data_IF_176049501082
#
_entry.id   IF_176049501082
#
_cell.length_a   1.000
_cell.length_b   1.000
_cell.length_c   1.000
_cell.angle_alpha   90.00
_cell.angle_beta   90.00
_cell.angle_gamma   90.00
#
_symmetry.space_group_name_H-M   'P 1'
#
loop_
_entity.id
_entity.type
_entity.pdbx_description
1 polymer ?
#
# COMPACT_ATOMS: atom_id res chain seq x y z
N UNK A 1 -22.92 -4.23 -21.31
CA UNK A 1 -23.62 -5.51 -20.73
C UNK A 1 -23.26 -5.74 -19.41
N UNK A 2 -23.58 -4.65 -18.13
CA UNK A 2 -23.92 -5.12 -16.93
C UNK A 2 -24.66 -5.81 -16.52
N UNK A 3 -24.81 -7.30 -15.87
CA UNK A 3 -26.14 -7.97 -15.42
C UNK A 3 -25.44 -8.65 -14.38
N UNK A 4 -24.80 -7.98 -13.42
CA UNK A 4 -24.44 -8.59 -12.11
C UNK A 4 -24.79 -8.37 -10.63
N UNK A 5 -25.70 -7.41 -11.13
CA UNK A 5 -26.31 -6.50 -9.85
C UNK A 5 -26.94 -7.08 -8.97
N UNK A 6 -27.15 -8.34 -8.57
CA UNK A 6 -28.15 -9.15 -7.70
C UNK A 6 -27.85 -10.47 -7.17
N UNK A 7 -26.53 -11.14 -8.06
CA UNK A 7 -26.13 -12.38 -6.88
C UNK A 7 -25.14 -12.01 -6.02
N UNK A 8 -25.78 -12.30 -4.44
CA UNK A 8 -25.14 -12.58 -3.40
C UNK A 8 -23.44 -13.13 -3.71
N UNK A 9 -22.59 -12.92 -2.92
CA UNK A 9 -21.23 -13.34 -2.71
C UNK A 9 -20.99 -15.10 -2.37
N UNK A 10 -22.55 -15.24 -2.01
CA UNK A 10 -22.40 -16.60 -1.72
C UNK A 10 -22.91 -17.48 -2.76
N UNK A 11 -23.38 -17.51 -3.57
CA UNK A 11 -23.54 -18.39 -4.66
C UNK A 11 -22.77 -18.23 -5.89
N UNK A 12 -21.65 -17.85 -6.12
CA UNK A 12 -20.70 -18.18 -6.93
C UNK A 12 -19.34 -19.01 -6.85
N UNK A 13 -19.21 -19.35 -7.76
CA UNK A 13 -18.06 -20.67 -7.53
C UNK A 13 -16.49 -19.66 -7.64
N UNK A 14 -15.45 -20.04 -6.72
CA UNK A 14 -14.25 -19.45 -6.16
C UNK A 14 -13.53 -18.64 -7.55
N UNK A 15 -13.89 -19.81 -8.73
CA UNK A 15 -13.05 -19.16 -9.98
C UNK A 15 -13.94 -17.65 -10.33
N UNK A 16 -15.36 -17.97 -10.17
CA UNK A 16 -15.88 -16.43 -10.65
C UNK A 16 -15.44 -14.85 -9.86
N UNK A 17 -15.28 -15.45 -8.50
CA UNK A 17 -14.79 -14.74 -7.49
C UNK A 17 -13.38 -13.96 -7.79
N UNK A 18 -12.64 -15.20 -7.79
CA UNK A 18 -10.83 -14.35 -8.72
C UNK A 18 -11.39 -13.76 -9.41
N UNK A 19 -11.53 -13.83 -10.35
CA UNK A 19 -11.96 -13.09 -11.55
C UNK A 19 -12.93 -11.54 -11.50
N UNK A 20 -14.14 -11.49 -10.66
CA UNK A 20 -14.48 -10.42 -10.46
C UNK A 20 -13.58 -9.57 -9.91
N UNK A 21 -12.80 -10.39 -7.99
CA UNK A 21 -11.51 -9.60 -7.77
C UNK A 21 -10.49 -8.80 -8.51
N UNK A 22 -9.85 -9.26 -9.13
CA UNK A 22 -9.02 -9.24 -10.55
C UNK A 22 -9.47 -8.31 -11.35
N UNK A 23 -10.69 -8.34 -11.88
CA UNK A 23 -11.11 -7.01 -12.79
C UNK A 23 -11.33 -5.92 -11.88
N UNK A 24 -12.51 -5.79 -10.57
CA UNK A 24 -12.23 -4.93 -9.42
C UNK A 24 -10.64 -4.41 -9.01
N UNK A 25 -9.76 -4.89 -9.50
CA UNK A 25 -8.02 -4.43 -8.98
C UNK A 25 -7.93 -3.70 -10.10
N UNK A 26 -8.65 -4.42 -11.75
CA UNK A 26 -7.82 -3.69 -12.73
C UNK A 26 -8.65 -2.33 -13.28
N UNK A 27 -9.75 -2.26 -13.39
CA UNK A 27 -10.72 -1.36 -13.15
C UNK A 27 -10.84 -0.27 -11.90
N UNK A 28 -10.30 -0.81 -10.94
CA UNK A 28 -10.69 0.42 -9.72
C UNK A 28 -9.62 1.14 -9.45
N UNK A 29 -9.50 2.34 -8.20
CA UNK A 29 -8.62 2.95 -7.91
C UNK A 29 -7.51 2.46 -7.14
N UNK A 30 -7.22 0.80 -6.96
CA UNK A 30 -6.23 0.18 -6.88
C UNK A 30 -5.52 -0.44 -7.67
N UNK A 31 -6.29 -0.12 -9.27
CA UNK A 31 -5.34 -0.16 -10.27
C UNK A 31 -3.81 0.33 -10.34
N UNK A 32 -3.75 1.89 -9.53
CA UNK A 32 -2.40 2.72 -9.96
C UNK A 32 -1.29 1.98 -8.96
N UNK A 33 -1.83 0.92 -7.89
CA UNK A 33 -0.84 0.10 -6.81
C UNK A 33 -0.27 -1.47 -7.95
N UNK A 34 -1.51 -1.44 -8.57
CA UNK A 34 -0.89 -2.43 -10.06
C UNK A 34 -0.29 -2.87 -10.65
N UNK A 35 0.05 -1.06 -11.66
CA UNK A 35 0.84 -0.47 -12.11
C UNK A 35 2.27 -0.15 -11.62
N UNK A 36 2.02 0.45 -10.26
CA UNK A 36 3.11 0.58 -9.56
C UNK A 36 4.03 -1.06 -9.10
N UNK A 37 3.62 -2.53 -8.96
CA UNK A 37 4.02 -3.45 -8.98
C UNK A 37 4.30 -3.72 -10.31
N UNK A 38 3.68 -3.94 -11.59
CA UNK A 38 4.00 -3.98 -12.79
C UNK A 38 5.66 -3.43 -13.21
N UNK A 39 5.56 -1.93 -13.08
CA UNK A 39 7.05 -1.03 -13.32
C UNK A 39 7.71 -0.70 -12.73
N UNK A 40 7.54 -1.20 -11.47
CA UNK A 40 8.29 -1.14 -10.09
C UNK A 40 8.57 -0.05 -9.87
N UNK A 41 7.68 1.20 -9.97
CA UNK A 41 7.95 2.64 -9.66
C UNK A 41 7.85 2.85 -8.20
N UNK A 42 8.37 3.96 -8.03
CA UNK A 42 8.72 4.50 -6.47
C UNK A 42 7.55 5.14 -6.12
N UNK A 43 7.07 4.95 -4.77
CA UNK A 43 5.99 5.34 -4.91
C UNK A 43 6.47 6.01 -3.09
N UNK A 44 5.33 6.69 -2.65
CA UNK A 44 5.45 7.91 -1.36
C UNK A 44 3.68 7.36 -0.91
N UNK A 45 4.31 7.04 0.20
CA UNK A 45 3.39 6.79 1.12
C UNK A 45 3.15 7.77 2.28
N UNK A 46 2.26 8.40 2.81
CA UNK A 46 2.04 8.98 3.91
C UNK A 46 0.96 7.76 4.91
N UNK A 47 1.92 7.73 6.24
CA UNK A 47 1.11 6.79 7.15
C UNK A 47 0.86 7.72 8.38
N UNK A 48 -0.35 7.24 9.19
CA UNK A 48 -0.92 7.63 10.10
C UNK A 48 -0.48 8.92 11.39
N UNK A 49 1.10 8.34 11.49
CA UNK A 49 1.85 8.75 12.16
C UNK A 49 2.88 10.15 11.60
N UNK A 50 2.27 10.93 10.56
CA UNK A 50 2.78 11.89 9.78
C UNK A 50 4.24 11.36 9.55
N UNK A 51 4.52 10.33 9.32
CA UNK A 51 5.82 9.67 8.50
C UNK A 51 5.27 9.86 7.00
N UNK A 52 6.41 9.59 5.99
CA UNK A 52 5.93 9.38 4.81
C UNK A 52 7.37 7.95 4.52
N UNK A 53 6.90 7.13 3.96
CA UNK A 53 7.79 5.82 3.14
C UNK A 53 7.92 6.05 2.04
N UNK A 54 9.18 6.09 1.55
CA UNK A 54 9.33 5.84 -0.08
C UNK A 54 9.61 4.85 0.03
N UNK A 55 9.13 4.00 -0.94
CA UNK A 55 9.11 2.45 -1.18
C UNK A 55 8.99 1.64 -2.79
N UNK A 56 9.46 0.61 -3.26
CA UNK A 56 8.61 0.13 -4.05
C UNK A 56 7.67 -0.74 -3.48
N UNK A 57 6.48 -1.33 -4.21
CA UNK A 57 5.71 -2.37 -4.08
C UNK A 57 6.05 -3.54 -5.07
N UNK A 58 6.04 -4.38 -4.31
CA UNK A 58 6.41 -5.99 -4.80
C UNK A 58 4.96 -6.80 -4.55
N UNK A 59 4.12 -6.56 -3.58
CA UNK A 59 3.03 -7.08 -3.56
C UNK A 59 1.67 -6.39 -2.59
N UNK A 60 0.85 -6.36 -2.93
CA UNK A 60 -0.43 -5.56 -2.23
C UNK A 60 -1.66 -7.01 -2.58
N UNK A 61 -2.35 -6.46 -1.18
CA UNK A 61 -3.69 -6.77 -1.18
C UNK A 61 -5.36 -6.12 -1.26
N UNK A 62 -6.32 -6.38 -1.55
CA UNK A 62 -7.67 -6.02 -1.07
C UNK A 62 -7.52 -4.95 -0.10
N UNK A 63 -6.99 -5.03 1.15
CA UNK A 63 -6.96 -4.24 2.26
C UNK A 63 -6.23 -3.60 2.40
N UNK A 64 -4.89 -3.16 1.24
CA UNK A 64 -4.06 -2.48 0.86
C UNK A 64 -3.03 -2.60 1.59
N UNK A 65 -3.17 -3.91 2.30
CA UNK A 65 -1.82 -4.64 2.87
C UNK A 65 -0.71 -4.86 1.75
N UNK A 66 0.80 -4.02 2.08
CA UNK A 66 1.58 -3.70 1.33
C UNK A 66 2.54 -4.58 1.50
N UNK A 67 3.40 -5.65 0.41
CA UNK A 67 4.67 -6.16 1.24
C UNK A 67 5.66 -5.28 -0.20
N UNK A 68 6.59 -4.21 0.54
CA UNK A 68 7.35 -3.38 0.33
C UNK A 68 8.87 -3.55 0.56
N UNK A 69 9.71 -3.34 -0.93
CA UNK A 69 10.93 -3.22 -0.67
C UNK A 69 11.83 -1.97 -0.53
N UNK A 70 12.80 -1.94 -0.80
CA UNK A 70 13.56 -0.57 -0.41
C UNK A 70 13.05 0.68 0.70
N UNK A 71 12.79 0.53 1.33
CA UNK A 71 11.78 1.36 2.12
C UNK A 71 12.67 2.49 2.51
N UNK A 72 12.07 3.75 2.41
CA UNK A 72 12.50 4.92 2.93
C UNK A 72 12.36 5.96 3.69
N UNK A 73 12.34 6.17 5.54
CA UNK A 73 11.15 6.76 6.27
C UNK A 73 11.86 7.91 6.14
N UNK A 74 10.90 8.84 6.18
CA UNK A 74 11.38 10.13 6.08
C UNK A 74 10.66 11.08 7.24
N UNK A 75 10.70 11.67 8.11
CA UNK A 75 9.68 12.46 9.45
C UNK A 75 10.71 13.63 9.76
N UNK A 76 9.54 15.33 9.66
CA UNK A 76 10.37 16.30 10.67
C UNK A 76 10.37 16.32 11.87
N UNK A 77 11.79 16.33 12.45
CA UNK A 77 11.63 16.71 13.78
C UNK A 77 11.22 18.42 13.76
N UNK A 78 10.46 18.78 14.31
CA UNK A 78 10.99 20.18 15.01
C UNK A 78 11.25 20.27 15.73
N UNK A 79 12.85 20.99 15.58
CA UNK A 79 14.02 21.38 16.24
C UNK A 79 13.51 22.40 17.24
N UNK A 80 13.86 22.17 18.56
CA UNK A 80 13.11 23.46 19.39
C UNK A 80 13.90 25.04 19.11
N UNK A 81 14.63 24.82 17.62
CA UNK A 81 15.17 26.03 17.23
C UNK A 81 15.60 26.06 15.78
N UNK A 82 14.28 26.68 15.65
CA UNK A 82 14.33 27.90 13.92
C UNK A 82 15.19 27.45 12.69
N UNK A 83 15.46 25.56 12.72
CA UNK A 83 16.18 25.40 11.22
C UNK A 83 15.01 23.90 11.02
N UNK A 84 14.38 23.85 10.40
CA UNK A 84 13.45 22.63 9.82
C UNK A 84 14.22 21.92 9.32
N UNK A 85 15.04 20.51 9.19
CA UNK A 85 15.79 19.80 9.14
C UNK A 85 15.18 18.18 8.43
N UNK A 86 15.35 17.89 7.71
CA UNK A 86 14.11 16.87 6.74
C UNK A 86 15.23 15.72 7.61
N UNK A 87 14.80 14.89 8.35
CA UNK A 87 15.59 13.96 8.96
C UNK A 87 15.42 12.33 7.96
N UNK A 88 16.45 12.10 7.35
CA UNK A 88 16.27 10.61 7.01
C UNK A 88 16.69 9.67 7.49
N UNK A 89 15.58 8.25 8.40
CA UNK A 89 16.18 7.42 8.45
C UNK A 89 16.23 6.37 7.31
N UNK A 90 17.37 6.07 7.16
CA UNK A 90 17.76 4.67 6.38
C UNK A 90 16.91 3.62 7.07
N UNK A 91 15.76 2.81 7.23
CA UNK A 91 15.72 1.48 7.97
C UNK A 91 17.04 0.67 7.43
N UNK A 92 17.69 0.37 7.85
CA UNK A 92 18.83 -0.75 7.82
C UNK A 92 18.21 -2.20 8.40
N UNK A 93 16.64 -2.26 9.25
CA UNK A 93 16.55 -3.17 9.73
C UNK A 93 15.10 -3.65 9.26
N UNK A 94 15.13 -3.96 8.15
CA UNK A 94 13.47 -4.02 7.25
C UNK A 94 13.40 -4.37 6.14
N UNK A 95 14.89 -5.36 5.61
CA UNK A 95 14.78 -6.21 4.71
C UNK A 95 14.16 -7.32 4.46
N UNK A 96 13.26 -7.62 5.28
CA UNK A 96 12.39 -8.46 6.02
C UNK A 96 10.90 -8.74 6.17
N UNK A 97 10.80 -7.77 6.48
CA UNK A 97 8.86 -7.62 7.00
C UNK A 97 8.92 -6.47 7.69
N UNK A 98 8.03 -5.57 6.77
CA UNK A 98 7.07 -5.03 6.63
C UNK A 98 6.03 -5.19 6.84
N UNK A 99 5.37 -5.83 7.47
CA UNK A 99 3.76 -5.93 7.59
C UNK A 99 3.00 -4.84 8.27
N UNK A 100 2.66 -3.96 7.36
CA UNK A 100 1.78 -2.86 7.16
C UNK A 100 0.57 -2.95 8.48
N UNK A 101 0.83 -3.72 9.08
CA UNK A 101 -0.82 -4.07 10.07
C UNK A 101 -0.29 -3.36 11.54
N UNK A 102 1.17 -3.43 11.43
CA UNK A 102 1.60 -2.79 13.01
C UNK A 102 1.31 -0.95 13.04
N UNK A 103 1.48 -0.16 11.67
CA UNK A 103 1.83 0.96 11.13
C UNK A 103 0.37 2.00 10.81
N UNK A 104 -0.95 0.67 10.42
CA UNK A 104 -1.97 1.05 10.32
C UNK A 104 -2.88 0.59 11.34
N UNK A 105 -2.55 0.69 12.56
CA UNK A 105 -3.42 0.12 13.81
C UNK A 105 -4.35 1.27 13.79
N UNK A 106 -5.68 1.03 13.65
CA UNK A 106 -6.93 1.75 14.19
C UNK A 106 -7.28 0.96 15.62
N UNK A 107 -6.68 1.50 16.07
CA UNK A 107 -6.82 1.95 18.19
C UNK A 107 -6.89 2.94 18.40
#
# INVERSE_FOLDING_TARGET
MSTTAGKSKADMTEEELRQLEEHEFNTGPLSVLQQSVKNNTQILINCRNNRKLLARVKAFDRHCNMVLENVKEMWTETPKAGKDVFTWRFCHTCAEKYDLTNCLSFR
#
